data_IF_870373187434
#
_entry.id   IF_870373187434
#
_cell.length_a   1.000
_cell.length_b   1.000
_cell.length_c   1.000
_cell.angle_alpha   90.00
_cell.angle_beta   90.00
_cell.angle_gamma   90.00
#
_symmetry.space_group_name_H-M   'P 1'
#
loop_
_entity.id
_entity.type
_entity.pdbx_description
1 polymer ?
#
# COMPACT_ATOMS: atom_id res chain seq x y z
N UNK A 1 -15.16 10.39 4.57
CA UNK A 1 -15.45 10.76 2.96
C UNK A 1 -16.08 9.99 2.85
N UNK A 2 -17.26 10.70 2.09
CA UNK A 2 -17.99 9.69 1.72
C UNK A 2 -17.61 8.84 0.33
N UNK A 3 -18.68 7.77 0.48
CA UNK A 3 -18.64 7.08 -1.34
C UNK A 3 -18.65 7.83 -2.40
N UNK A 4 -19.12 8.91 -2.57
CA UNK A 4 -18.95 9.67 -3.66
C UNK A 4 -17.70 10.52 -4.08
N UNK A 5 -17.13 10.65 -2.53
CA UNK A 5 -15.95 11.57 -2.91
C UNK A 5 -14.88 11.03 -3.21
N UNK A 6 -15.02 9.26 -2.12
CA UNK A 6 -13.82 8.68 -2.78
C UNK A 6 -13.97 8.06 -4.07
N UNK A 7 -15.31 7.51 -4.20
CA UNK A 7 -15.56 7.38 -5.76
C UNK A 7 -14.62 8.42 -7.09
N UNK A 8 -14.67 9.62 -6.51
CA UNK A 8 -14.49 11.08 -7.64
C UNK A 8 -12.92 10.95 -7.56
N UNK A 9 -11.98 10.87 -6.31
CA UNK A 9 -10.73 10.77 -6.28
C UNK A 9 -10.00 9.88 -6.54
N UNK A 10 -10.74 8.18 -6.62
CA UNK A 10 -10.26 7.02 -7.45
C UNK A 10 -10.19 7.25 -9.33
N UNK A 11 -10.91 7.73 -9.32
CA UNK A 11 -11.60 8.56 -10.73
C UNK A 11 -10.31 9.07 -11.44
N UNK A 12 -10.20 10.04 -10.63
CA UNK A 12 -9.52 11.84 -10.67
C UNK A 12 -7.41 11.01 -10.81
N UNK A 13 -7.58 10.05 -9.50
CA UNK A 13 -5.86 9.51 -9.64
C UNK A 13 -5.43 8.37 -10.71
N UNK A 14 -6.90 7.62 -11.26
CA UNK A 14 -6.64 6.72 -12.41
C UNK A 14 -7.04 7.50 -13.54
N UNK A 15 -6.84 8.89 -14.14
CA UNK A 15 -6.68 9.52 -14.92
C UNK A 15 -5.44 9.85 -15.01
N UNK A 16 -4.95 10.69 -13.71
CA UNK A 16 -3.50 11.43 -13.82
C UNK A 16 -2.51 10.28 -14.04
N UNK A 17 -2.89 8.61 -13.37
CA UNK A 17 -1.77 7.41 -13.84
C UNK A 17 -1.70 7.07 -15.17
N UNK A 18 -3.18 7.13 -15.87
CA UNK A 18 -2.96 6.84 -17.40
C UNK A 18 -2.51 7.97 -17.99
N UNK A 19 -2.84 9.01 -18.30
CA UNK A 19 -2.22 10.20 -18.69
C UNK A 19 -0.66 10.48 -18.59
N UNK A 20 -0.26 10.27 -17.16
CA UNK A 20 1.42 9.74 -17.16
C UNK A 20 2.11 8.65 -17.49
N UNK A 21 1.33 7.24 -18.04
CA UNK A 21 1.38 6.44 -18.29
C UNK A 21 1.94 5.51 -17.09
N UNK A 22 1.96 5.88 -16.00
CA UNK A 22 1.87 5.17 -14.74
C UNK A 22 1.09 3.96 -14.39
N UNK A 23 1.84 2.87 -14.11
CA UNK A 23 1.55 1.75 -13.20
C UNK A 23 1.51 1.27 -11.82
N UNK A 24 0.28 1.25 -11.58
CA UNK A 24 0.65 1.04 -9.43
C UNK A 24 0.24 -0.30 -9.32
N UNK A 25 0.88 -0.66 -8.04
CA UNK A 25 0.79 -2.49 -7.71
C UNK A 25 0.85 -1.88 -6.46
N UNK A 26 0.06 -2.76 -5.84
CA UNK A 26 -0.08 -2.84 -3.88
C UNK A 26 0.16 -4.30 -3.46
N UNK A 27 1.37 -4.16 -2.37
CA UNK A 27 1.32 -5.13 -1.51
C UNK A 27 0.24 -4.94 -0.03
N UNK A 28 -0.26 -5.73 0.19
CA UNK A 28 -1.52 -5.25 1.06
C UNK A 28 -1.15 -6.29 2.33
N UNK A 29 -1.35 -5.74 3.59
CA UNK A 29 -1.44 -6.81 4.83
C UNK A 29 -2.60 -6.13 5.51
N UNK A 30 -2.79 -4.89 6.19
CA UNK A 30 -3.70 -5.03 7.38
C UNK A 30 -4.76 -5.04 6.03
N UNK A 31 -4.90 -4.03 5.38
CA UNK A 31 -6.14 -3.79 4.10
C UNK A 31 -6.71 -4.74 3.05
N UNK A 32 -5.70 -5.80 3.36
CA UNK A 32 -6.38 -7.09 2.97
C UNK A 32 -7.02 -6.85 1.25
N UNK A 33 -6.60 -6.55 0.55
CA UNK A 33 -6.57 -6.26 -0.93
C UNK A 33 -7.68 -4.81 -1.22
N UNK A 34 -8.09 -4.27 -0.71
CA UNK A 34 -9.05 -3.34 -0.16
C UNK A 34 -8.78 -2.36 -1.19
N UNK A 35 -7.27 -1.69 -1.27
CA UNK A 35 -6.89 -1.06 -2.17
C UNK A 35 -6.58 -1.30 -3.79
N UNK A 36 -6.66 -2.51 -3.87
CA UNK A 36 -6.58 -3.40 -4.87
C UNK A 36 -8.20 -3.79 -5.48
N UNK A 37 -8.63 -3.81 -4.75
CA UNK A 37 -10.20 -3.61 -4.84
C UNK A 37 -11.29 -1.99 -5.21
N UNK A 38 -10.82 -1.49 -4.05
CA UNK A 38 -10.93 0.08 -4.68
C UNK A 38 -10.53 0.21 -6.08
N UNK A 39 -9.37 0.01 -7.20
CA UNK A 39 -8.99 0.35 -8.11
C UNK A 39 -9.53 -0.53 -9.33
N UNK A 40 -9.31 -1.27 -8.67
CA UNK A 40 -10.36 -2.64 -9.55
C UNK A 40 -11.71 -2.16 -9.84
N UNK A 41 -12.61 -1.54 -8.70
CA UNK A 41 -14.06 -0.97 -8.99
C UNK A 41 -14.13 0.08 -10.09
N UNK A 42 -12.91 0.81 -10.13
CA UNK A 42 -12.87 1.70 -10.97
C UNK A 42 -12.63 1.27 -12.80
N UNK A 43 -14.04 1.76 -13.84
CA UNK A 43 -13.80 0.96 -15.28
C UNK A 43 -12.43 1.45 -15.47
N UNK A 44 -11.94 0.91 -16.71
CA UNK A 44 -10.54 0.91 -17.15
C UNK A 44 -9.15 1.00 -16.39
N UNK A 45 -9.34 0.10 -15.15
CA UNK A 45 -7.90 -0.13 -14.36
C UNK A 45 -6.89 -1.00 -14.84
N UNK A 46 -7.48 -1.52 -16.01
CA UNK A 46 -6.55 -2.27 -16.52
C UNK A 46 -5.71 -1.59 -16.91
N UNK A 47 -5.48 -0.41 -17.38
CA UNK A 47 -4.25 0.21 -18.14
C UNK A 47 -3.54 1.14 -17.10
N UNK A 48 -3.41 1.12 -15.81
CA UNK A 48 -2.76 1.55 -15.07
C UNK A 48 -2.27 0.68 -13.80
N UNK A 49 -3.25 -0.03 -13.21
CA UNK A 49 -3.30 -1.38 -12.49
C UNK A 49 -2.40 -2.46 -12.99
N UNK A 50 -1.12 -2.46 -12.10
CA UNK A 50 -0.59 -3.70 -12.47
C UNK A 50 -1.21 -5.33 -11.35
N UNK A 51 -1.57 -4.97 -10.57
CA UNK A 51 -1.77 -5.90 -9.67
C UNK A 51 -1.33 -5.80 -8.40
N UNK A 52 -1.44 -6.88 -7.62
CA UNK A 52 -1.66 -6.58 -6.05
C UNK A 52 -1.21 -7.81 -5.23
N UNK A 53 -0.05 -7.92 -4.01
CA UNK A 53 -0.22 -9.37 -3.13
C UNK A 53 -0.76 -8.51 -2.14
N UNK A 54 -1.90 -9.83 -1.42
CA UNK A 54 -2.49 -9.74 -0.40
C UNK A 54 -1.07 -10.69 0.75
N UNK A 55 -0.09 -10.25 1.40
CA UNK A 55 0.95 -10.47 2.04
C UNK A 55 0.55 -10.75 3.51
N UNK A 56 -0.05 -11.01 4.16
CA UNK A 56 -0.84 -11.10 5.53
C UNK A 56 0.21 -12.33 6.64
N UNK A 57 0.47 -12.60 6.00
CA UNK A 57 1.68 -14.01 6.97
C UNK A 57 2.96 -13.42 6.85
N UNK A 58 4.33 -13.02 7.60
CA UNK A 58 5.14 -13.46 7.89
C UNK A 58 5.55 -14.14 6.32
N UNK A 59 5.32 -15.58 6.26
CA UNK A 59 6.15 -16.31 5.05
C UNK A 59 6.21 -15.47 3.75
N UNK A 60 4.75 -14.96 3.66
CA UNK A 60 3.85 -14.25 2.60
C UNK A 60 5.06 -13.07 2.02
N UNK A 61 5.07 -12.35 3.07
CA UNK A 61 5.86 -10.93 3.11
C UNK A 61 7.61 -11.81 2.78
N UNK A 62 7.86 -12.64 3.31
CA UNK A 62 9.59 -12.83 2.88
C UNK A 62 9.40 -13.46 1.72
N UNK A 63 8.40 -14.85 0.92
CA UNK A 63 8.50 -15.15 -0.19
C UNK A 63 8.05 -14.33 -1.48
N UNK A 64 7.14 -13.83 -1.49
CA UNK A 64 6.47 -12.72 -2.27
C UNK A 64 6.60 -11.41 -2.62
N UNK A 65 7.00 -10.93 -1.21
CA UNK A 65 8.07 -9.69 -1.40
C UNK A 65 9.05 -9.23 -0.91
N UNK A 66 9.77 -10.72 -0.37
CA UNK A 66 11.61 -10.39 -0.52
C UNK A 66 11.82 -9.55 0.76
N UNK A 67 10.93 -9.73 1.92
CA UNK A 67 11.27 -8.80 3.17
C UNK A 67 12.35 -9.65 4.08
N UNK A 68 13.13 -9.28 4.54
CA UNK A 68 13.98 -10.20 5.40
C UNK A 68 13.62 -11.00 6.74
N UNK A 69 13.57 -11.83 6.76
CA UNK A 69 13.12 -12.40 8.06
C UNK A 69 13.88 -11.55 9.50
N UNK A 70 15.39 -11.54 9.09
CA UNK A 70 16.17 -10.61 10.28
C UNK A 70 15.45 -9.28 10.21
N UNK A 71 14.94 -8.38 9.44
CA UNK A 71 13.86 -7.42 9.53
C UNK A 71 12.63 -7.74 10.29
N UNK A 72 11.90 -8.62 10.03
CA UNK A 72 10.36 -8.89 11.00
C UNK A 72 10.94 -9.66 12.00
N UNK A 73 11.98 -9.64 12.14
CA UNK A 73 12.69 -10.41 14.03
C UNK A 73 12.95 -9.25 14.61
N UNK A 74 13.90 -8.37 13.78
CA UNK A 74 14.24 -7.03 14.79
C UNK A 74 13.28 -5.99 15.08
N UNK A 75 12.35 -5.89 14.11
CA UNK A 75 11.25 -4.70 14.23
C UNK A 75 9.58 -5.00 14.16
N UNK A 76 9.51 -5.97 14.25
CA UNK A 76 8.05 -6.97 13.94
C UNK A 76 7.48 -6.85 12.67
N UNK A 77 6.50 -7.34 11.97
CA UNK A 77 5.63 -7.15 10.89
C UNK A 77 5.39 -5.80 10.82
N UNK A 78 5.18 -5.40 11.98
CA UNK A 78 4.56 -4.17 11.87
C UNK A 78 5.27 -2.96 12.54
N UNK A 79 6.05 -2.58 11.44
CA UNK A 79 6.96 -1.72 11.10
C UNK A 79 7.23 -0.79 10.13
N UNK A 80 8.16 0.41 9.92
CA UNK A 80 8.88 1.44 8.65
C UNK A 80 9.38 0.21 8.19
N UNK A 81 10.54 -0.27 8.47
CA UNK A 81 10.92 -1.42 7.83
C UNK A 81 10.30 -2.28 6.94
N UNK A 82 9.62 -3.23 7.72
CA UNK A 82 8.69 -3.99 6.50
C UNK A 82 7.81 -3.47 5.80
N UNK A 83 7.41 -1.88 6.01
CA UNK A 83 6.42 -1.51 5.10
C UNK A 83 7.42 -1.04 3.56
N UNK A 84 8.49 -0.17 3.63
CA UNK A 84 9.63 -0.15 2.99
C UNK A 84 10.01 -1.44 2.19
N UNK A 85 10.05 -2.45 2.41
CA UNK A 85 11.35 -3.88 1.70
C UNK A 85 10.05 -4.35 1.48
N UNK A 86 8.30 -4.60 1.85
CA UNK A 86 7.26 -4.84 0.87
C UNK A 86 7.05 -3.75 -0.29
N UNK A 87 7.31 -2.54 -0.34
CA UNK A 87 7.20 -1.84 -1.42
C UNK A 87 7.89 -1.85 -2.33
N UNK A 88 9.30 -1.90 -2.17
CA UNK A 88 10.55 -2.50 -2.75
C UNK A 88 10.53 -3.35 -3.39
N UNK A 89 10.15 -4.50 -2.67
CA UNK A 89 10.45 -6.03 -3.36
C UNK A 89 9.39 -6.25 -4.58
N UNK A 90 7.92 -5.72 -4.11
CA UNK A 90 6.81 -5.70 -4.88
C UNK A 90 6.97 -5.05 -6.50
N UNK A 91 7.38 -3.55 -5.92
CA UNK A 91 8.31 -2.44 -7.48
C UNK A 91 9.00 -3.77 -8.23
N UNK A 92 10.57 -4.31 -7.52
CA UNK A 92 11.58 -4.93 -8.19
C UNK A 92 11.27 -6.20 -8.63
N UNK A 93 10.11 -6.67 -8.39
CA UNK A 93 9.48 -8.61 -9.22
C UNK A 93 8.59 -8.08 -10.19
N UNK A 94 8.17 -6.71 -10.09
CA UNK A 94 7.10 -6.44 -11.54
C UNK A 94 7.89 -5.25 -12.39
N UNK A 95 9.00 -4.69 -12.61
CA UNK A 95 10.00 -4.47 -12.70
C UNK A 95 10.39 -4.68 -14.25
N UNK A 96 10.59 -5.70 -14.63
CA UNK A 96 10.59 -6.71 -15.88
C UNK A 96 9.63 -6.96 -16.71
N UNK A 97 8.13 -6.55 -16.53
CA UNK A 97 7.33 -6.69 -17.03
C UNK A 97 6.35 -5.32 -17.44
N UNK A 98 6.61 -4.27 -16.39
CA UNK A 98 6.22 -2.70 -16.47
C UNK A 98 7.23 -1.74 -16.60
N UNK A 99 7.07 -1.02 -17.16
CA UNK A 99 8.36 0.24 -17.11
C UNK A 99 8.69 0.90 -15.78
N UNK A 100 9.97 0.45 -15.32
CA UNK A 100 10.40 0.52 -14.31
C UNK A 100 10.38 2.24 -13.45
N UNK A 101 10.67 2.93 -14.70
CA UNK A 101 10.62 4.25 -14.36
C UNK A 101 9.32 4.73 -13.88
N UNK A 102 8.31 4.16 -14.24
CA UNK A 102 6.82 4.49 -14.33
C UNK A 102 6.13 3.89 -13.67
N UNK A 103 6.41 2.91 -12.19
CA UNK A 103 6.25 1.54 -11.95
C UNK A 103 6.25 2.18 -10.00
N UNK A 104 5.20 2.33 -9.81
CA UNK A 104 4.77 2.92 -8.26
C UNK A 104 4.81 1.60 -7.25
N UNK A 105 5.10 1.04 -6.16
CA UNK A 105 4.17 0.34 -5.75
C UNK A 105 3.92 0.94 -4.15
N UNK A 106 3.06 0.25 -3.55
CA UNK A 106 2.44 0.85 -2.17
C UNK A 106 2.29 -0.75 -1.34
N UNK A 107 2.32 -0.44 -0.28
CA UNK A 107 2.51 -1.79 0.82
C UNK A 107 1.92 -1.16 2.00
N UNK A 108 1.08 -1.59 2.71
CA UNK A 108 0.63 -1.37 3.86
C UNK A 108 0.63 -2.63 4.78
N UNK A 109 1.54 -2.50 6.10
CA UNK A 109 1.53 -3.04 6.92
C UNK A 109 0.92 -2.80 8.43
N UNK A 110 -0.02 -3.23 9.08
CA UNK A 110 -0.65 -2.48 10.69
C UNK A 110 -1.34 -3.82 11.15
N UNK A 111 -2.16 -2.41 12.28
CA UNK A 111 -2.46 -3.58 13.52
C UNK A 111 -4.33 -2.74 13.25
N UNK A 112 -5.25 -3.62 12.64
CA UNK A 112 -6.33 -3.08 12.13
C UNK A 112 -7.48 -3.21 13.32
N UNK A 113 -7.08 -4.27 14.28
CA UNK A 113 -7.78 -4.17 15.81
C UNK A 113 -9.24 -5.36 15.23
N UNK A 114 -9.49 -5.60 16.42
CA UNK A 114 -9.77 -4.83 17.89
C UNK A 114 -8.90 -5.21 18.88
N UNK A 115 -8.42 -6.39 18.08
CA UNK A 115 -7.46 -6.99 19.35
C UNK A 115 -5.52 -6.69 18.48
N UNK A 116 -4.42 -7.31 19.15
CA UNK A 116 -3.04 -7.32 18.43
C UNK A 116 -2.61 -6.35 19.14
N UNK A 117 -3.16 -5.71 19.28
CA UNK A 117 -2.40 -4.08 19.87
C UNK A 117 -1.34 -4.44 21.57
N UNK A 118 -0.19 -3.28 21.48
CA UNK A 118 0.90 -3.55 22.60
C UNK A 118 0.22 -2.04 23.10
N UNK A 119 0.81 -1.44 23.99
CA UNK A 119 1.51 -0.09 24.38
C UNK A 119 2.22 0.73 23.58
N UNK A 120 3.52 -0.08 22.97
CA UNK A 120 3.98 0.40 21.95
C UNK A 120 3.57 0.36 20.95
N UNK A 121 2.74 -0.20 20.15
CA UNK A 121 1.97 -1.00 18.56
C UNK A 121 0.79 -0.77 19.12
N UNK A 122 -0.11 0.57 19.21
CA UNK A 122 -1.37 0.55 19.30
C UNK A 122 -2.39 -0.54 18.17
N UNK A 123 -3.74 -0.54 18.60
CA UNK A 123 -4.65 -1.14 17.81
C UNK A 123 -4.95 0.41 16.81
N UNK A 124 -4.80 0.30 15.40
CA UNK A 124 -5.59 1.48 14.21
C UNK A 124 -3.54 2.03 13.97
N UNK A 125 -2.17 1.39 14.70
CA UNK A 125 -1.09 1.66 14.02
C UNK A 125 -1.05 0.77 12.62
N UNK A 126 -0.93 1.96 11.61
CA UNK A 126 -0.40 1.13 10.14
C UNK A 126 0.35 1.91 9.50
N UNK A 127 1.68 1.06 9.07
CA UNK A 127 2.53 2.32 7.93
C UNK A 127 2.56 1.58 6.62
N UNK A 128 2.54 2.58 6.20
CA UNK A 128 1.81 2.97 4.47
C UNK A 128 3.57 3.34 3.82
N UNK A 129 3.89 2.29 2.98
CA UNK A 129 5.11 2.53 2.13
C UNK A 129 4.97 3.01 0.85
N UNK A 130 5.83 3.55 0.13
CA UNK A 130 5.69 4.00 -1.66
C UNK A 130 6.97 3.96 -1.57
N UNK A 131 6.78 2.67 -3.01
CA UNK A 131 8.42 3.28 -3.48
C UNK A 131 8.28 3.33 -5.12
N UNK A 132 9.03 4.46 -5.69
CA UNK A 132 8.95 4.67 -6.67
C UNK A 132 10.41 5.12 -7.61
N UNK A 133 10.76 5.44 -8.67
CA UNK A 133 11.66 5.98 -8.62
C UNK A 133 12.82 6.96 -8.43
N UNK A 134 12.15 7.50 -7.54
CA UNK A 134 13.00 8.40 -6.66
C UNK A 134 13.36 7.53 -5.07
N UNK A 135 13.05 6.49 -5.03
CA UNK A 135 13.18 6.05 -3.94
C UNK A 135 12.06 5.37 -2.96
N UNK A 136 12.24 5.27 -1.59
CA UNK A 136 11.00 4.70 -0.94
C UNK A 136 10.54 5.33 0.10
N UNK A 137 10.03 6.01 0.67
CA UNK A 137 9.26 6.49 1.92
C UNK A 137 8.22 5.82 2.75
N UNK A 138 8.21 6.23 3.64
CA UNK A 138 7.46 5.65 4.54
C UNK A 138 6.67 6.29 5.51
N UNK A 139 5.21 6.14 5.57
CA UNK A 139 4.20 7.29 6.72
C UNK A 139 3.78 6.35 8.07
N UNK A 140 4.02 6.94 9.10
CA UNK A 140 3.21 5.93 10.06
C UNK A 140 1.53 6.62 10.59
N UNK A 141 1.37 6.10 10.77
CA UNK A 141 -0.44 6.57 11.10
C UNK A 141 -1.14 5.58 12.42
N UNK A 142 -2.01 6.39 13.47
CA UNK A 142 -2.58 5.68 13.91
C UNK A 142 -4.07 6.18 13.83
N UNK A 143 -4.82 5.26 13.62
CA UNK A 143 -6.28 5.72 13.26
C UNK A 143 -7.00 5.17 14.36
N UNK A 144 -8.00 6.14 14.86
CA UNK A 144 -8.84 5.78 16.18
C UNK A 144 -10.16 5.01 15.94
N UNK A 145 -10.27 4.21 14.82
CA UNK A 145 -11.59 4.02 14.16
C UNK A 145 -11.48 2.37 14.76
N UNK A 146 -12.72 1.82 14.23
CA UNK A 146 -12.93 0.26 14.36
C UNK A 146 -12.08 -0.25 13.52
N UNK A 147 -12.17 -2.03 13.15
CA UNK A 147 -11.07 -2.16 12.30
C UNK A 147 -11.51 -1.86 10.48
N UNK A 148 -12.93 -2.00 10.51
CA UNK A 148 -12.92 -1.77 9.17
C UNK A 148 -12.41 -0.04 8.84
N UNK A 149 -12.86 0.35 9.54
CA UNK A 149 -12.41 2.51 9.58
C UNK A 149 -11.17 2.50 9.45
N UNK A 150 -10.08 1.67 10.22
CA UNK A 150 -8.78 1.84 10.11
C UNK A 150 -7.88 1.32 8.79
N UNK A 151 -8.82 -0.30 8.15
CA UNK A 151 -8.77 -0.29 6.90
C UNK A 151 -8.77 0.90 5.95
N UNK A 152 -10.12 1.43 6.16
CA UNK A 152 -10.50 2.18 4.92
C UNK A 152 -9.88 3.30 4.74
N UNK A 153 -9.34 4.18 6.13
CA UNK A 153 -8.23 5.22 6.39
C UNK A 153 -6.97 4.94 5.78
N UNK A 154 -6.77 3.56 5.88
CA UNK A 154 -5.22 3.36 5.57
C UNK A 154 -5.33 3.15 3.91
N UNK A 155 -6.32 2.54 3.18
CA UNK A 155 -6.23 2.39 1.85
C UNK A 155 -6.28 3.87 1.46
N UNK A 156 -7.03 4.81 1.68
CA UNK A 156 -7.61 5.73 1.16
C UNK A 156 -6.04 6.82 1.38
N UNK A 157 -5.48 6.99 2.80
CA UNK A 157 -3.72 7.76 2.74
C UNK A 157 -3.05 6.84 1.71
N UNK A 158 -3.01 5.79 1.87
CA UNK A 158 -1.88 4.99 0.59
C UNK A 158 -2.31 5.46 -0.74
N UNK A 159 -3.61 5.38 -1.00
CA UNK A 159 -3.45 6.03 -2.33
C UNK A 159 -3.42 7.86 -2.66
N UNK A 160 -3.64 8.55 -1.60
CA UNK A 160 -3.38 9.37 -1.06
C UNK A 160 -1.93 10.02 -1.49
N UNK A 161 -1.40 9.51 -1.16
CA UNK A 161 0.70 8.98 -1.29
C UNK A 161 1.03 9.39 -2.54
N UNK A 162 0.18 8.74 -3.43
CA UNK A 162 0.12 8.30 -4.72
C UNK A 162 0.12 9.62 -5.42
N UNK A 163 -1.02 10.42 -5.32
CA UNK A 163 -1.61 11.62 -5.88
C UNK A 163 -0.50 12.92 -5.32
N UNK A 164 0.36 12.93 -4.66
CA UNK A 164 0.93 13.66 -3.78
C UNK A 164 2.35 13.17 -4.88
N UNK A 165 2.70 11.73 -5.18
CA UNK A 165 3.72 11.61 -5.97
C UNK A 165 3.54 12.55 -7.32
N UNK A 166 2.45 12.02 -7.42
CA UNK A 166 2.02 12.59 -9.18
C UNK A 166 2.15 14.38 -9.22
N UNK A 167 1.83 14.79 -8.62
CA UNK A 167 1.40 16.47 -8.04
C UNK A 167 2.54 17.31 -7.96
N UNK A 168 3.71 16.19 -7.55
CA UNK A 168 5.50 17.29 -7.12
C UNK A 168 6.39 17.02 -8.44
#
# INVERSE_FOLDING_TARGET
>A
MDNVERTRFLTELQQQLIAGGWWLCTAESCTGGLIAHWMTDIPGSSACFAGGVAAYANQVKETLLGVQAETILQYGAVSAAVAAEMAQGLRARLSAQFDPERLIALSTTGIAGPGGGTPEKPVGLVYLGISTLHGTRVEAHCWPYDRSGNKEASALQALKMVGEFLGG
#
